data_IF_355685762144
#
_entry.id   IF_355685762144
#
_cell.length_a   1.000
_cell.length_b   1.000
_cell.length_c   1.000
_cell.angle_alpha   90.00
_cell.angle_beta   90.00
_cell.angle_gamma   90.00
#
_symmetry.space_group_name_H-M   'P 1'
#
loop_
_entity.id
_entity.type
_entity.pdbx_description
1 polymer ?
#
# COMPACT_ATOMS: atom_id res chain seq x y z
N UNK A 1 -28.14 -24.07 3.33
CA UNK A 1 -27.17 -25.16 2.24
C UNK A 1 -25.43 -25.51 2.58
N UNK A 2 -25.33 -26.73 2.49
CA UNK A 2 -24.07 -26.97 2.89
C UNK A 2 -22.61 -26.14 2.27
N UNK A 3 -21.71 -25.10 2.92
CA UNK A 3 -20.62 -25.27 1.56
C UNK A 3 -19.67 -26.57 1.50
N UNK A 4 -19.31 -26.96 0.64
CA UNK A 4 -18.67 -28.01 0.32
C UNK A 4 -17.24 -27.50 -0.03
N UNK A 5 -16.40 -27.84 0.95
CA UNK A 5 -15.32 -26.99 1.07
C UNK A 5 -14.30 -28.26 0.09
N UNK A 6 -14.10 -28.01 -1.09
CA UNK A 6 -13.08 -29.21 -1.78
C UNK A 6 -12.18 -29.22 -1.24
N UNK A 7 -11.27 -30.26 -0.09
CA UNK A 7 -10.13 -30.30 -0.02
C UNK A 7 -9.08 -30.40 -0.62
N UNK A 8 -8.06 -29.01 -0.61
CA UNK A 8 -7.27 -29.31 -1.22
C UNK A 8 -6.15 -30.70 -1.41
N UNK A 9 -5.63 -31.35 -2.20
CA UNK A 9 -4.34 -32.27 -2.28
C UNK A 9 -3.17 -31.77 -1.27
N UNK A 10 -2.78 -32.75 0.28
CA UNK A 10 -1.52 -33.09 0.70
C UNK A 10 -0.40 -32.73 -0.35
N UNK A 11 -0.46 -31.51 -0.64
CA UNK A 11 1.11 -31.43 -1.20
C UNK A 11 1.70 -30.49 -0.28
N UNK A 12 3.00 -30.62 0.21
CA UNK A 12 3.68 -30.01 0.38
C UNK A 12 3.55 -28.11 0.81
N UNK A 13 3.41 -28.05 1.87
CA UNK A 13 2.53 -26.54 2.12
C UNK A 13 3.48 -25.80 1.61
N UNK A 14 3.54 -24.85 -0.01
CA UNK A 14 3.58 -24.32 -0.12
C UNK A 14 4.93 -22.82 0.52
N UNK A 15 5.84 -22.60 0.22
CA UNK A 15 6.23 -21.65 1.58
C UNK A 15 5.74 -20.60 1.26
N UNK A 16 5.04 -20.06 0.07
CA UNK A 16 4.73 -18.96 -0.20
C UNK A 16 3.29 -19.22 -1.12
N UNK A 17 2.62 -17.93 -0.47
CA UNK A 17 0.81 -17.82 -1.25
C UNK A 17 0.71 -16.59 -1.21
N UNK A 18 0.96 -15.95 -2.24
CA UNK A 18 0.45 -14.73 -2.88
C UNK A 18 -1.21 -14.93 -3.39
N UNK A 19 -2.40 -13.75 -2.72
CA UNK A 19 -3.80 -14.16 -3.29
C UNK A 19 -4.07 -13.01 -4.38
N UNK A 20 -4.59 -13.44 -5.49
CA UNK A 20 -5.13 -12.41 -6.50
C UNK A 20 -6.40 -12.27 -6.15
N UNK A 21 -6.86 -11.31 -5.48
CA UNK A 21 -8.70 -11.23 -5.88
C UNK A 21 -9.00 -11.14 -6.82
N UNK A 22 -10.15 -11.95 -7.31
CA UNK A 22 -10.98 -11.85 -8.00
C UNK A 22 -12.61 -11.68 -7.72
N UNK A 23 -13.03 -10.21 -8.47
CA UNK A 23 -14.04 -9.56 -8.39
C UNK A 23 -15.27 -9.67 -8.95
N UNK A 24 -15.31 -10.84 -10.06
CA UNK A 24 -16.37 -11.33 -10.44
C UNK A 24 -16.36 -13.00 -11.19
N UNK A 25 -17.52 -13.00 -11.37
CA UNK A 25 -17.52 -14.49 -11.41
C UNK A 25 -16.84 -15.09 -12.92
N UNK A 26 -16.26 -15.86 -13.01
CA UNK A 26 -15.09 -16.19 -14.30
C UNK A 26 -14.23 -15.19 -14.17
N UNK A 27 -13.78 -14.25 -13.68
CA UNK A 27 -12.31 -13.50 -13.89
C UNK A 27 -11.39 -14.69 -13.51
N UNK A 28 -10.47 -14.26 -14.35
CA UNK A 28 -9.01 -15.31 -14.41
C UNK A 28 -8.11 -14.63 -13.78
N UNK A 29 -7.05 -15.30 -12.94
CA UNK A 29 -5.87 -14.58 -12.44
C UNK A 29 -5.02 -13.77 -13.84
N UNK A 30 -4.45 -12.76 -13.08
CA UNK A 30 -3.56 -12.07 -14.43
C UNK A 30 -2.41 -12.84 -13.95
N UNK A 31 -1.91 -13.04 -12.62
CA UNK A 31 -0.47 -13.57 -12.38
C UNK A 31 -0.44 -15.05 -12.48
N UNK A 32 -0.52 -16.40 -13.33
CA UNK A 32 -0.49 -17.74 -13.20
C UNK A 32 0.22 -18.30 -11.82
N UNK A 33 1.43 -17.31 -11.02
CA UNK A 33 1.87 -17.47 -9.63
C UNK A 33 1.46 -16.97 -8.80
N UNK A 34 0.63 -16.74 -8.85
CA UNK A 34 -0.85 -16.44 -7.81
C UNK A 34 -1.86 -17.40 -7.34
N UNK A 35 -2.30 -16.63 -5.89
CA UNK A 35 -3.22 -18.38 -5.77
C UNK A 35 -4.92 -17.20 -6.09
N UNK A 36 -5.79 -17.57 -6.32
CA UNK A 36 -7.13 -16.91 -6.43
C UNK A 36 -7.85 -16.89 -5.28
N UNK A 37 -8.07 -15.70 -4.95
CA UNK A 37 -9.07 -15.57 -3.70
C UNK A 37 -10.37 -15.10 -4.35
N UNK A 38 -11.49 -15.58 -4.55
CA UNK A 38 -12.77 -15.07 -4.31
C UNK A 38 -13.50 -14.08 -3.42
N UNK A 39 -13.81 -13.07 -3.76
CA UNK A 39 -14.22 -11.46 -3.28
C UNK A 39 -15.89 -11.69 -3.20
N UNK A 40 -16.66 -11.88 -1.88
CA UNK A 40 -17.84 -11.01 -1.72
C UNK A 40 -17.62 -9.62 -1.47
N UNK A 41 -17.89 -9.28 -3.02
CA UNK A 41 -17.99 -7.63 -2.96
C UNK A 41 -19.14 -7.04 -1.98
N UNK A 42 -20.49 -7.86 -1.11
CA UNK A 42 -21.70 -7.55 -0.83
C UNK A 42 -21.19 -6.20 0.40
N UNK A 43 -20.93 -6.71 1.38
CA UNK A 43 -21.06 -5.83 2.42
C UNK A 43 -19.40 -4.99 2.57
N UNK A 44 -19.86 -3.71 3.17
CA UNK A 44 -18.46 -2.98 3.13
C UNK A 44 -17.21 -2.48 1.94
N UNK A 45 -18.42 -2.90 1.01
CA UNK A 45 -17.45 -2.48 -0.43
C UNK A 45 -16.62 -1.16 -0.75
N UNK A 46 -16.47 0.09 0.50
CA UNK A 46 -16.17 1.39 0.84
C UNK A 46 -14.48 0.43 1.40
N UNK A 47 -14.64 -0.05 1.77
CA UNK A 47 -13.19 -0.93 2.71
C UNK A 47 -12.48 -1.23 1.67
N UNK A 48 -12.87 -1.85 0.58
CA UNK A 48 -11.83 -2.31 -0.32
C UNK A 48 -10.92 -3.18 0.12
N UNK A 49 -9.71 -3.15 -0.29
CA UNK A 49 -8.65 -4.47 -0.02
C UNK A 49 -8.26 -4.25 1.75
N UNK A 50 -8.61 -2.97 2.62
CA UNK A 50 -8.52 -3.54 4.07
C UNK A 50 -9.52 -4.35 4.34
N UNK A 51 -10.43 -4.46 3.81
CA UNK A 51 -11.35 -5.70 4.25
C UNK A 51 -10.98 -7.06 4.40
N UNK A 52 -10.87 -7.17 3.12
CA UNK A 52 -9.79 -8.42 2.07
C UNK A 52 -8.59 -8.82 3.20
N UNK A 53 -7.73 -8.13 3.65
CA UNK A 53 -6.58 -7.86 4.69
C UNK A 53 -7.41 -8.79 6.26
N UNK A 54 -8.34 -8.16 6.39
CA UNK A 54 -8.91 -8.12 7.90
C UNK A 54 -9.52 -9.77 7.79
N UNK A 55 -10.60 -10.12 6.18
CA UNK A 55 -11.41 -11.25 6.26
C UNK A 55 -10.35 -12.09 6.31
N UNK A 56 -8.96 -12.17 5.59
CA UNK A 56 -7.94 -13.45 5.51
C UNK A 56 -6.96 -13.82 6.44
N UNK A 57 -7.29 -12.31 7.52
CA UNK A 57 -6.65 -12.62 9.37
C UNK A 57 -7.51 -13.26 9.73
N UNK A 58 -8.79 -13.26 9.96
CA UNK A 58 -9.73 -13.66 10.73
C UNK A 58 -10.24 -14.81 10.28
N UNK A 59 -10.12 -15.19 9.21
CA UNK A 59 -10.19 -16.59 8.34
C UNK A 59 -9.16 -17.48 8.23
N UNK A 60 -7.80 -17.15 8.89
CA UNK A 60 -6.68 -18.04 8.67
C UNK A 60 -5.83 -18.21 7.94
N UNK A 61 -5.83 -17.48 6.71
CA UNK A 61 -5.44 -17.56 5.54
C UNK A 61 -4.02 -17.56 5.52
N UNK A 62 -3.48 -16.28 6.17
CA UNK A 62 -2.44 -15.90 6.48
C UNK A 62 -1.72 -17.13 7.18
N UNK A 63 -1.79 -17.96 7.85
CA UNK A 63 -1.11 -19.08 8.15
C UNK A 63 -1.17 -20.93 6.96
N UNK A 64 -1.56 -20.74 6.51
CA UNK A 64 -1.83 -21.50 5.08
C UNK A 64 -0.34 -21.08 4.18
N UNK A 65 0.47 -20.63 4.31
CA UNK A 65 1.70 -20.61 3.72
C UNK A 65 2.75 -20.15 5.01
N UNK A 66 4.03 -20.24 4.68
CA UNK A 66 5.37 -19.90 5.36
C UNK A 66 5.45 -18.17 5.15
N UNK A 67 4.88 -17.46 4.01
CA UNK A 67 4.43 -16.01 3.62
C UNK A 67 3.13 -15.99 2.44
N UNK A 68 2.55 -15.08 3.16
CA UNK A 68 1.21 -14.33 2.82
C UNK A 68 1.36 -13.08 2.24
N UNK A 69 0.54 -13.23 1.51
CA UNK A 69 0.32 -11.75 0.61
C UNK A 69 -0.98 -11.42 -0.11
N UNK A 70 -1.43 -10.55 -0.78
CA UNK A 70 -2.76 -10.16 -1.37
C UNK A 70 -2.13 -8.98 -2.43
N UNK A 71 -2.25 -9.69 -3.68
CA UNK A 71 -1.85 -8.40 -4.67
C UNK A 71 -2.96 -8.27 -5.61
N UNK A 72 -3.19 -6.91 -6.05
CA UNK A 72 -4.27 -6.54 -7.19
C UNK A 72 -4.03 -7.29 -8.23
N UNK A 73 -4.56 -7.87 -9.50
CA UNK A 73 -4.85 -7.91 -10.79
C UNK A 73 -4.12 -7.15 -11.38
N UNK A 74 -3.87 -5.66 -11.14
CA UNK A 74 -3.23 -4.95 -11.78
C UNK A 74 -1.21 -5.35 -10.94
N UNK A 75 -0.91 -6.13 -10.37
CA UNK A 75 0.52 -6.46 -9.95
C UNK A 75 1.57 -5.79 -10.93
N UNK A 76 1.49 -6.53 -12.01
CA UNK A 76 2.73 -6.35 -13.30
C UNK A 76 2.23 -5.20 -14.00
N UNK A 77 0.59 -4.65 -14.34
CA UNK A 77 0.71 -3.16 -14.83
C UNK A 77 1.50 -1.97 -14.53
N UNK A 78 1.72 -2.30 -12.46
CA UNK A 78 1.95 -1.16 -11.84
C UNK A 78 3.19 -1.60 -11.45
N UNK A 79 3.86 -1.96 -11.16
CA UNK A 79 5.44 -2.54 -11.01
C UNK A 79 6.07 -3.14 -12.41
N UNK A 80 5.78 -3.25 -13.18
CA UNK A 80 6.56 -3.76 -14.40
C UNK A 80 7.13 -5.47 -14.05
N UNK A 81 6.75 -6.16 -13.03
CA UNK A 81 7.76 -7.40 -12.43
C UNK A 81 6.36 -8.23 -12.88
N UNK A 82 7.35 -9.42 -12.91
CA UNK A 82 6.20 -10.17 -13.13
C UNK A 82 6.00 -11.37 -11.96
N UNK A 83 4.86 -11.68 -11.60
CA UNK A 83 4.64 -12.78 -10.04
C UNK A 83 5.74 -13.88 -9.79
N UNK A 84 6.18 -14.46 -11.11
CA UNK A 84 7.55 -15.44 -10.37
C UNK A 84 8.80 -14.59 -10.21
N UNK A 85 8.81 -13.30 -10.48
CA UNK A 85 10.23 -12.82 -10.55
C UNK A 85 10.28 -12.21 -9.09
N UNK A 86 8.74 -12.21 -8.57
CA UNK A 86 8.68 -11.16 -7.24
C UNK A 86 8.64 -13.10 -5.92
N UNK A 87 8.05 -14.12 -6.63
CA UNK A 87 8.07 -15.27 -5.95
C UNK A 87 9.51 -15.52 -5.79
N UNK A 88 10.27 -15.72 -6.75
CA UNK A 88 11.83 -15.56 -6.60
C UNK A 88 12.52 -14.98 -5.62
N UNK A 89 12.18 -13.33 -5.93
CA UNK A 89 12.93 -12.55 -4.71
C UNK A 89 12.43 -12.64 -3.29
N UNK A 90 11.09 -13.12 -3.09
CA UNK A 90 10.91 -13.40 -1.43
C UNK A 90 11.69 -14.99 -0.80
N UNK A 91 11.75 -15.80 -1.96
CA UNK A 91 12.77 -17.31 -1.81
C UNK A 91 14.20 -16.82 -1.26
N UNK A 92 14.55 -16.05 -2.15
CA UNK A 92 16.15 -15.23 -1.80
C UNK A 92 16.40 -14.38 -0.83
N UNK A 93 14.92 -14.18 -0.07
CA UNK A 93 14.96 -13.40 1.40
C UNK A 93 14.14 -14.27 2.45
N UNK A 94 14.38 -15.51 2.33
CA UNK A 94 13.42 -15.99 3.28
C UNK A 94 13.45 -15.88 4.92
N UNK A 95 15.25 -15.31 5.41
CA UNK A 95 15.38 -14.51 6.74
C UNK A 95 14.24 -13.44 6.92
N UNK A 96 13.71 -12.97 5.57
CA UNK A 96 12.84 -11.50 6.19
C UNK A 96 11.60 -12.05 6.59
N UNK A 97 10.82 -10.95 7.26
CA UNK A 97 9.84 -11.11 8.27
C UNK A 97 8.73 -10.98 7.04
N UNK A 98 9.27 -9.98 6.17
CA UNK A 98 8.46 -9.17 5.26
C UNK A 98 9.17 -8.53 4.07
N UNK A 99 8.73 -9.36 2.84
CA UNK A 99 9.18 -8.77 1.73
C UNK A 99 8.02 -8.00 0.51
N UNK A 100 8.51 -6.13 0.06
CA UNK A 100 8.13 -5.78 -0.93
C UNK A 100 8.39 -5.22 -1.88
N UNK A 101 7.26 -4.65 -2.55
CA UNK A 101 7.71 -4.21 -4.04
C UNK A 101 6.80 -2.93 -3.92
N UNK A 102 7.89 -1.28 -3.92
CA UNK A 102 7.24 -0.16 -4.40
C UNK A 102 6.54 0.00 -5.77
N UNK A 103 5.31 0.27 -6.42
CA UNK A 103 5.45 0.14 -7.72
C UNK A 103 5.42 1.78 -8.27
N UNK A 104 5.72 2.73 -6.93
CA UNK A 104 5.95 3.97 -7.42
C UNK A 104 7.32 4.19 -6.63
N UNK A 105 8.47 3.89 -7.35
CA UNK A 105 9.92 3.97 -6.77
C UNK A 105 10.76 5.61 -6.48
N UNK A 106 10.06 6.75 -7.62
CA UNK A 106 10.55 7.76 -7.46
C UNK A 106 9.56 8.73 -6.41
N UNK A 107 8.80 7.91 -6.03
CA UNK A 107 7.72 8.81 -4.99
C UNK A 107 8.83 9.01 -3.42
N UNK A 108 9.52 7.95 -3.38
CA UNK A 108 10.35 8.47 -1.67
C UNK A 108 11.06 10.03 -2.06
N UNK A 109 11.65 9.97 -3.49
CA UNK A 109 12.45 11.42 -3.54
C UNK A 109 11.32 12.90 -3.64
N UNK A 110 10.14 12.72 -3.86
CA UNK A 110 9.17 13.97 -3.91
C UNK A 110 8.21 14.27 -2.85
N UNK A 111 8.75 13.36 -1.83
CA UNK A 111 7.84 13.60 -0.46
C UNK A 111 8.59 12.91 1.09
N UNK A 112 8.76 13.22 1.99
CA UNK A 112 9.35 13.24 2.81
C UNK A 112 9.07 11.52 3.83
N UNK A 113 7.91 11.47 3.55
CA UNK A 113 6.94 10.13 4.30
C UNK A 113 5.61 10.00 3.38
N UNK A 114 5.38 9.23 3.81
CA UNK A 114 3.59 8.65 2.85
C UNK A 114 2.88 9.81 3.38
N UNK A 115 2.55 10.24 4.87
CA UNK A 115 1.90 11.12 5.00
C UNK A 115 1.70 12.62 4.27
N UNK A 116 2.72 13.37 3.84
CA UNK A 116 3.27 14.56 3.20
C UNK A 116 2.87 14.66 1.87
N UNK A 117 3.23 13.40 0.88
CA UNK A 117 2.02 12.78 -0.49
C UNK A 117 0.86 12.80 -0.36
N UNK A 118 0.57 12.15 1.29
CA UNK A 118 -1.15 11.99 1.13
C UNK A 118 -1.94 13.18 1.62
N UNK A 119 -1.31 13.97 2.37
CA UNK A 119 -2.09 15.25 2.88
C UNK A 119 -1.65 16.46 1.47
N UNK A 120 -1.02 16.40 0.53
CA UNK A 120 -1.30 16.75 -0.98
C UNK A 120 -2.08 16.34 -1.83
N UNK A 121 -2.09 15.04 -1.96
CA UNK A 121 -3.14 13.79 -2.58
C UNK A 121 -4.92 14.31 -1.89
N UNK A 122 -4.77 14.35 -0.53
CA UNK A 122 -6.24 13.93 -0.23
C UNK A 122 -6.03 15.11 1.15
N UNK A 123 -6.23 16.49 0.99
CA UNK A 123 -5.89 17.26 2.25
C UNK A 123 -7.33 17.24 3.18
N UNK A 124 -6.64 16.75 4.07
CA UNK A 124 -7.03 16.87 5.81
C UNK A 124 -7.14 15.50 6.31
N UNK A 125 -6.75 14.08 5.03
CA UNK A 125 -6.24 12.80 5.43
C UNK A 125 -5.27 12.66 6.66
N UNK A 126 -4.23 13.53 6.67
CA UNK A 126 -3.58 13.31 8.45
C UNK A 126 -4.52 13.37 9.45
N UNK A 127 -4.92 14.84 9.83
CA UNK A 127 -5.97 14.72 10.94
C UNK A 127 -7.26 13.14 10.93
N UNK A 128 -7.67 12.97 9.75
CA UNK A 128 -8.80 11.55 10.04
C UNK A 128 -8.07 10.45 10.05
N UNK A 129 -6.77 10.32 9.69
CA UNK A 129 -6.27 9.18 10.46
C UNK A 129 -5.69 9.45 11.56
N UNK A 130 -5.07 10.39 12.07
CA UNK A 130 -4.44 10.53 13.75
C UNK A 130 -6.11 10.14 14.36
N UNK A 131 -7.09 10.59 14.44
CA UNK A 131 -8.82 10.12 14.85
C UNK A 131 -8.52 8.99 14.73
N UNK A 132 -8.78 8.17 13.65
CA UNK A 132 -9.04 6.94 13.78
C UNK A 132 -8.05 6.01 14.32
N UNK A 133 -6.56 5.89 14.20
CA UNK A 133 -6.03 5.43 15.23
C UNK A 133 -5.90 5.50 16.32
N UNK A 134 -5.84 6.56 16.87
CA UNK A 134 -6.05 6.78 18.08
C UNK A 134 -7.46 6.23 19.46
N UNK A 135 -8.47 6.16 18.28
CA UNK A 135 -9.75 5.71 18.24
C UNK A 135 -9.78 4.10 18.90
N UNK A 136 -9.35 3.59 17.63
CA UNK A 136 -8.83 2.30 17.40
C UNK A 136 -7.68 1.86 18.85
N UNK A 137 -7.21 2.37 19.32
CA UNK A 137 -6.26 2.28 20.40
C UNK A 137 -4.89 2.13 20.08
N UNK A 138 -4.29 2.68 18.79
CA UNK A 138 -3.06 2.11 18.57
C UNK A 138 -2.77 3.82 19.03
N UNK A 139 -1.51 3.60 19.37
CA UNK A 139 -0.57 4.63 20.23
C UNK A 139 0.54 5.19 19.27
N UNK A 140 0.41 5.56 18.38
CA UNK A 140 0.96 6.28 17.19
C UNK A 140 0.79 8.02 16.88
N UNK A 141 1.61 8.72 16.81
CA UNK A 141 2.05 10.11 16.18
C UNK A 141 2.03 10.05 15.03
N UNK A 142 1.20 10.42 13.93
CA UNK A 142 1.83 10.17 12.89
C UNK A 142 2.61 11.95 12.45
N UNK A 143 1.79 12.61 13.55
CA UNK A 143 3.45 13.85 12.58
C UNK A 143 4.55 13.71 13.25
N UNK A 144 4.80 13.04 13.96
CA UNK A 144 6.13 12.54 14.17
C UNK A 144 6.76 11.50 13.50
N UNK A 145 5.82 10.44 12.24
CA UNK A 145 6.34 9.22 11.58
C UNK A 145 7.87 10.02 10.76
N UNK A 146 8.95 9.49 10.34
CA UNK A 146 10.21 9.54 10.05
C UNK A 146 9.84 9.31 8.86
N UNK A 147 11.14 9.92 8.18
CA UNK A 147 11.30 9.62 6.25
C UNK A 147 11.05 8.45 6.16
N UNK A 148 10.41 7.98 5.19
CA UNK A 148 10.16 7.09 4.25
C UNK A 148 11.09 7.08 3.03
N UNK A 149 12.32 6.52 3.38
CA UNK A 149 12.99 6.52 1.94
C UNK A 149 12.63 4.91 1.26
N UNK A 150 13.39 4.61 0.26
CA UNK A 150 13.04 3.79 -0.79
C UNK A 150 13.12 2.33 -0.07
N UNK A 151 13.61 2.37 1.24
CA UNK A 151 14.10 0.71 1.51
C UNK A 151 12.66 0.81 2.75
N UNK A 152 11.85 1.65 2.66
CA UNK A 152 10.52 1.24 4.00
C UNK A 152 9.01 1.85 3.12
N UNK A 153 9.57 2.87 1.89
CA UNK A 153 8.06 3.38 1.28
C UNK A 153 7.23 2.58 0.56
N UNK A 154 6.04 2.09 0.25
CA UNK A 154 5.51 0.89 -0.08
C UNK A 154 3.73 1.56 -0.45
N UNK A 155 3.58 1.83 -1.89
CA UNK A 155 2.01 2.21 -2.18
C UNK A 155 2.09 0.55 -3.00
N UNK A 156 0.26 0.50 -3.15
CA UNK A 156 -0.24 0.08 -3.45
C UNK A 156 -0.65 -1.67 -2.79
N UNK A 157 -0.14 -1.12 -1.47
CA UNK A 157 0.35 -2.65 -0.17
C UNK A 157 0.68 -4.33 -1.15
N UNK A 158 1.72 -4.19 -1.97
CA UNK A 158 2.10 -5.21 -2.42
C UNK A 158 3.30 -5.49 -1.38
N UNK A 159 2.99 -6.44 -0.76
CA UNK A 159 4.12 -7.36 0.22
C UNK A 159 3.41 -8.66 0.81
N UNK A 160 4.30 -9.58 1.14
CA UNK A 160 4.01 -10.89 1.81
C UNK A 160 5.12 -10.74 2.92
N UNK A 161 4.03 -10.98 3.78
CA UNK A 161 4.55 -11.60 5.29
C UNK A 161 4.58 -13.01 6.21
N UNK A 162 5.60 -13.23 6.92
CA UNK A 162 5.46 -14.38 7.38
C UNK A 162 4.55 -14.08 8.59
N UNK A 163 4.14 -15.23 9.24
CA UNK A 163 2.63 -15.60 10.16
C UNK A 163 3.41 -14.55 11.26
N UNK A 164 4.09 -14.12 11.49
CA UNK A 164 4.86 -12.82 12.78
C UNK A 164 4.22 -11.37 12.12
N UNK A 165 4.51 -10.94 11.05
CA UNK A 165 4.83 -9.74 10.70
C UNK A 165 2.59 -9.89 10.27
N UNK A 166 2.16 -10.81 10.02
CA UNK A 166 0.61 -10.42 10.16
C UNK A 166 0.05 -10.90 11.32
N UNK A 167 0.84 -11.32 11.82
CA UNK A 167 0.03 -11.38 13.64
C UNK A 167 0.33 -9.25 14.11
N UNK A 168 1.55 -9.23 14.03
CA UNK A 168 1.69 -7.70 14.40
C UNK A 168 1.02 -6.79 14.11
N UNK A 169 1.19 -6.70 12.41
CA UNK A 169 0.80 -5.50 11.55
C UNK A 169 -0.82 -5.72 11.10
N UNK A 170 -1.33 -7.00 10.53
CA UNK A 170 -2.75 -6.99 10.36
C UNK A 170 -3.39 -7.00 12.00
N UNK A 171 -2.94 -8.05 12.36
CA UNK A 171 -3.56 -8.47 13.88
C UNK A 171 -3.53 -7.38 15.20
N UNK A 172 -2.52 -6.58 15.06
CA UNK A 172 -1.79 -5.66 15.91
C UNK A 172 -2.96 -4.12 15.35
N UNK A 173 -2.79 -3.68 14.21
CA UNK A 173 -3.18 -2.20 13.56
C UNK A 173 -4.00 -2.41 12.56
N UNK A 174 -4.22 -3.48 11.60
CA UNK A 174 -5.57 -3.43 10.95
C UNK A 174 -6.97 -3.96 11.42
N UNK A 175 -6.95 -4.87 12.42
CA UNK A 175 -7.94 -5.06 12.52
C UNK A 175 -8.92 -4.72 14.28
N UNK A 176 -7.92 -4.19 15.06
CA UNK A 176 -8.26 -2.90 15.50
C UNK A 176 -8.96 -1.34 15.29
N UNK A 177 -8.66 -1.43 13.84
CA UNK A 177 -9.46 -0.40 13.53
C UNK A 177 -10.53 -0.94 12.33
N UNK A 178 -10.58 -2.20 11.79
CA UNK A 178 -11.95 -2.76 11.36
C UNK A 178 -13.02 -2.89 12.83
N UNK A 179 -12.42 -3.39 13.94
CA UNK A 179 -13.54 -3.52 14.76
C UNK A 179 -14.28 -2.16 15.60
N UNK A 180 -13.26 -1.03 15.61
CA UNK A 180 -13.49 0.23 16.16
C UNK A 180 -14.67 0.60 14.77
N UNK A 181 -14.23 -0.04 13.23
CA UNK A 181 -14.97 1.04 12.48
C UNK A 181 -16.54 -0.22 12.70
N UNK A 182 -16.43 -1.32 12.93
CA UNK A 182 -17.92 -2.12 13.56
C UNK A 182 -18.91 -2.08 14.75
N UNK A 183 -18.01 -1.40 15.41
CA UNK A 183 -18.68 -1.35 16.14
C UNK A 183 -18.95 0.28 16.83
N UNK A 184 -18.72 0.93 16.18
CA UNK A 184 -19.10 2.50 16.20
C UNK A 184 -19.31 3.42 14.82
N UNK A 185 -19.99 2.57 13.82
CA UNK A 185 -20.31 2.72 12.24
C UNK A 185 -20.89 4.23 12.89
N UNK A 186 -21.46 4.78 13.07
CA UNK A 186 -22.20 6.18 13.52
C UNK A 186 -21.34 7.19 13.79
N UNK A 187 -20.13 6.68 14.58
CA UNK A 187 -19.30 7.73 15.24
C UNK A 187 -18.61 8.92 13.98
N UNK A 188 -18.34 10.01 14.63
CA UNK A 188 -18.12 10.94 13.65
C UNK A 188 -16.77 10.81 13.13
N UNK A 189 -15.97 10.05 13.91
CA UNK A 189 -14.48 9.54 13.44
C UNK A 189 -14.58 8.73 12.26
N UNK A 190 -15.57 7.95 12.76
CA UNK A 190 -16.02 6.74 11.40
C UNK A 190 -16.56 6.81 10.06
N UNK A 191 -17.78 7.51 10.08
CA UNK A 191 -18.28 8.80 8.95
C UNK A 191 -16.96 9.37 8.71
N UNK A 192 -16.33 10.01 8.95
CA UNK A 192 -14.84 10.68 8.31
C UNK A 192 -14.31 10.53 7.43
N UNK A 193 -13.94 8.82 7.64
CA UNK A 193 -12.99 8.08 6.84
C UNK A 193 -13.68 7.09 5.77
N UNK A 194 -15.02 7.46 6.19
CA UNK A 194 -15.88 6.86 5.03
C UNK A 194 -16.24 7.72 4.23
N UNK A 195 -16.34 9.16 4.19
CA UNK A 195 -16.41 9.98 3.18
C UNK A 195 -15.83 9.89 2.03
N UNK A 196 -16.32 10.44 0.89
CA UNK A 196 -15.73 10.43 -0.20
C UNK A 196 -14.42 11.45 -0.75
N UNK A 197 -13.62 11.05 -0.89
CA UNK A 197 -12.12 11.63 -1.17
C UNK A 197 -12.66 12.71 -2.77
N UNK A 198 -11.81 13.87 -2.76
CA UNK A 198 -11.39 14.71 -4.04
C UNK A 198 -10.70 13.41 -4.93
N UNK A 199 -11.19 12.43 -5.71
CA UNK A 199 -10.22 11.70 -6.58
C UNK A 199 -11.20 11.51 -7.72
N UNK A 200 -10.66 10.52 -9.03
CA UNK A 200 -11.00 10.37 -10.14
C UNK A 200 -12.57 9.36 -10.12
N UNK A 201 -13.19 8.72 -9.02
CA UNK A 201 -14.29 7.94 -8.47
C UNK A 201 -14.50 8.88 -7.52
N UNK A 202 -15.57 8.33 -6.50
CA UNK A 202 -15.70 8.76 -5.45
C UNK A 202 -15.47 7.58 -4.36
N UNK A 203 -14.36 7.87 -3.63
CA UNK A 203 -13.30 7.06 -2.87
C UNK A 203 -13.11 7.17 -1.52
N UNK A 204 -13.71 6.80 -0.35
CA UNK A 204 -13.41 6.84 0.99
C UNK A 204 -11.86 7.39 1.43
N UNK A 205 -11.87 7.90 2.21
CA UNK A 205 -10.23 7.90 2.61
C UNK A 205 -10.13 6.92 3.49
N UNK A 206 -10.64 6.09 3.96
CA UNK A 206 -10.18 4.71 4.62
C UNK A 206 -9.24 3.63 3.76
N UNK A 207 -9.47 3.41 2.58
CA UNK A 207 -8.22 2.65 1.52
C UNK A 207 -6.64 3.33 1.25
N UNK A 208 -7.08 4.82 1.22
CA UNK A 208 -5.70 5.60 1.25
C UNK A 208 -5.19 5.51 2.94
N UNK A 209 -6.01 5.95 3.80
CA UNK A 209 -5.02 5.65 5.09
C UNK A 209 -4.40 4.25 5.26
N UNK A 210 -5.02 3.10 4.94
CA UNK A 210 -4.65 1.90 4.85
C UNK A 210 -3.70 1.75 4.18
N UNK A 211 -3.51 2.14 3.16
CA UNK A 211 -2.09 1.79 2.09
C UNK A 211 -0.99 2.66 2.69
N UNK A 212 -1.19 3.83 3.73
CA UNK A 212 0.14 4.65 4.26
C UNK A 212 0.41 4.00 5.72
N UNK A 213 -0.73 3.37 6.00
CA UNK A 213 0.21 2.11 7.50
C UNK A 213 0.84 1.60 7.53
N UNK A 214 0.91 0.52 6.18
CA UNK A 214 2.16 -0.23 6.00
C UNK A 214 3.47 0.30 6.20
N UNK A 215 3.53 1.41 5.11
CA UNK A 215 4.98 1.86 5.48
C UNK A 215 5.46 2.98 6.96
N UNK A 216 4.14 3.06 7.68
CA UNK A 216 4.33 3.91 8.61
C UNK A 216 4.67 2.64 10.20
N UNK A 217 3.99 1.44 9.67
CA UNK A 217 4.42 0.77 10.30
C UNK A 217 6.31 0.27 10.50
N UNK A 218 6.31 -0.19 9.33
CA UNK A 218 7.46 -0.17 9.48
C UNK A 218 8.13 0.80 9.71
N UNK A 219 8.09 1.77 9.39
CA UNK A 219 9.24 3.01 10.39
C UNK A 219 9.47 3.25 11.16
N UNK A 220 7.96 2.39 12.14
CA UNK A 220 8.52 2.75 13.77
C UNK A 220 8.72 1.19 14.35
N UNK A 221 8.84 0.15 13.49
CA UNK A 221 9.27 -1.29 14.02
C UNK A 221 11.26 -1.13 13.62
N UNK A 222 11.59 -0.98 15.13
CA UNK A 222 13.40 -1.38 15.15
C UNK A 222 13.58 -2.57 15.08
N UNK A 223 13.18 -3.41 15.20
CA UNK A 223 13.77 -4.79 15.27
C UNK A 223 12.93 -5.73 13.92
N UNK A 224 12.12 -5.25 12.54
CA UNK A 224 11.86 -5.87 12.07
C UNK A 224 12.99 -5.98 10.55
N UNK A 225 13.01 -7.57 10.20
CA UNK A 225 13.95 -7.67 9.61
C UNK A 225 12.96 -7.97 7.55
N UNK A 226 13.27 -6.58 7.39
CA UNK A 226 12.68 -6.23 6.04
C UNK A 226 13.55 -6.69 4.98
N UNK A 227 12.68 -7.01 3.63
CA UNK A 227 13.23 -7.22 2.06
C UNK A 227 12.84 -6.38 1.15
N UNK A 228 12.96 -5.22 0.40
CA UNK A 228 12.44 -4.73 -0.41
C UNK A 228 12.87 -5.14 -1.79
N UNK A 229 12.02 -5.18 -3.23
CA UNK A 229 12.46 -5.40 -4.18
C UNK A 229 13.01 -4.35 -5.01
N UNK A 230 14.39 -4.33 -5.34
CA UNK A 230 15.09 -3.14 -5.96
C UNK A 230 14.66 -2.34 -7.21
N UNK A 231 14.26 -1.59 -7.24
CA UNK A 231 13.66 -0.88 -8.37
C UNK A 231 14.74 0.06 -9.04
N UNK A 232 14.61 0.82 -10.26
CA UNK A 232 15.21 1.81 -10.73
C UNK A 232 13.85 3.16 -10.53
N UNK A 233 14.02 3.92 -9.66
CA UNK A 233 13.18 4.96 -9.51
C UNK A 233 12.99 5.75 -10.80
N UNK A 234 13.30 6.08 -12.07
CA UNK A 234 13.32 6.14 -13.23
C UNK A 234 12.26 5.76 -14.09
N UNK A 235 11.99 3.83 -13.75
CA UNK A 235 10.90 3.25 -14.16
C UNK A 235 9.24 3.82 -13.32
N UNK A 236 9.77 4.56 -12.76
CA UNK A 236 8.47 4.68 -12.14
C UNK A 236 7.55 5.89 -12.51
N UNK A 237 8.62 6.70 -13.21
CA UNK A 237 8.31 8.06 -13.65
C UNK A 237 7.03 7.69 -15.13
N UNK A 238 6.09 7.92 -14.99
CA UNK A 238 5.34 8.19 -15.78
C UNK A 238 4.92 9.58 -17.50
N UNK A 239 6.52 10.17 -16.80
CA UNK A 239 6.07 11.18 -18.33
C UNK A 239 7.50 11.99 -17.91
N UNK A 240 8.10 12.89 -18.93
CA UNK A 240 9.69 13.47 -18.61
C UNK A 240 9.34 14.77 -17.70
N UNK A 241 8.22 14.94 -17.32
CA UNK A 241 8.20 15.85 -15.89
C UNK A 241 8.78 15.83 -14.72
N UNK A 242 7.73 14.26 -14.16
CA UNK A 242 8.16 13.21 -13.47
C UNK A 242 9.98 12.76 -13.68
N UNK A 243 10.07 12.53 -14.35
CA UNK A 243 12.24 12.27 -14.90
C UNK A 243 13.16 13.28 -14.77
N UNK A 244 12.52 14.47 -15.10
CA UNK A 244 13.38 15.66 -14.64
C UNK A 244 13.38 16.24 -13.62
N UNK A 245 11.95 16.12 -12.62
CA UNK A 245 12.14 16.74 -11.28
C UNK A 245 12.88 15.67 -10.47
N UNK A 246 12.85 14.03 -10.85
CA UNK A 246 14.10 13.14 -10.46
C UNK A 246 15.05 13.50 -10.49
N UNK A 247 15.76 13.83 -11.53
CA UNK A 247 17.13 14.57 -11.80
C UNK A 247 17.97 15.34 -11.23
N UNK A 248 16.79 16.01 -11.01
CA UNK A 248 17.19 17.24 -10.05
C UNK A 248 17.80 16.90 -8.97
N UNK A 249 16.76 16.39 -8.35
CA UNK A 249 16.14 16.38 -6.70
C UNK A 249 17.20 14.82 -5.96
N UNK A 250 17.39 13.90 -6.83
CA UNK A 250 17.74 12.82 -6.56
C UNK A 250 18.89 12.85 -5.56
N UNK A 251 19.92 13.51 -6.43
CA UNK A 251 21.47 13.50 -5.99
C UNK A 251 21.24 14.14 -4.44
N UNK A 252 20.85 14.54 -4.37
CA UNK A 252 21.02 15.91 -2.52
C UNK A 252 19.95 14.63 -1.88
N UNK A 253 18.83 14.19 -2.25
CA UNK A 253 18.08 13.43 -1.29
C UNK A 253 18.73 12.31 -0.76
N UNK A 254 19.92 11.72 -1.68
CA UNK A 254 20.25 10.24 -1.32
C UNK A 254 21.51 10.49 -0.47
N UNK A 255 22.20 11.73 -0.83
CA UNK A 255 23.31 12.59 0.20
C UNK A 255 22.61 12.58 1.60
N UNK A 256 21.55 13.46 1.75
CA UNK A 256 21.02 13.33 2.89
C UNK A 256 20.01 12.33 3.55
N UNK A 257 19.75 11.61 2.85
CA UNK A 257 19.12 9.47 3.48
C UNK A 257 20.81 9.28 4.08
N UNK A 258 21.42 9.36 2.88
CA UNK A 258 22.82 8.97 3.55
C UNK A 258 23.33 8.85 5.17
N UNK A 259 23.29 10.72 5.17
CA UNK A 259 23.09 11.19 6.17
C UNK A 259 22.30 10.35 7.42
N UNK A 260 21.23 9.85 7.30
CA UNK A 260 20.02 9.60 7.93
C UNK A 260 19.15 11.28 8.72
N UNK A 261 19.68 11.80 7.80
CA UNK A 261 19.01 13.29 8.13
C UNK A 261 18.72 14.07 7.34
N UNK A 262 17.66 14.03 6.77
CA UNK A 262 17.06 15.64 5.98
C UNK A 262 16.72 16.90 6.35
N UNK A 263 17.00 17.64 6.10
CA UNK A 263 16.89 19.30 5.77
C UNK A 263 15.75 19.71 6.41
N UNK A 264 15.19 20.38 7.08
CA UNK A 264 14.08 21.59 6.62
C UNK A 264 13.83 21.91 5.48
N UNK A 265 14.30 22.49 5.41
CA UNK A 265 15.08 23.21 3.46
C UNK A 265 14.81 22.07 2.27
N UNK A 266 15.36 20.71 2.65
CA UNK A 266 15.16 19.46 1.71
C UNK A 266 13.13 19.11 1.69
N UNK A 267 12.88 19.10 3.13
CA UNK A 267 11.47 18.79 3.22
C UNK A 267 10.35 19.60 2.73
N UNK A 268 10.84 21.32 2.43
CA UNK A 268 9.87 22.23 1.85
C UNK A 268 10.31 21.80 0.48
N UNK A 269 11.58 21.73 -0.01
CA UNK A 269 11.08 21.18 -1.43
C UNK A 269 10.91 19.72 -1.80
N UNK A 270 10.55 19.00 -1.21
CA UNK A 270 10.25 17.36 -1.55
C UNK A 270 8.63 18.08 -1.22
N UNK A 271 8.04 18.90 -0.29
CA UNK A 271 6.68 19.53 -0.27
C UNK A 271 6.45 19.83 -1.38
N UNK A 272 6.82 21.03 -2.40
CA UNK A 272 7.08 21.48 -3.20
C UNK A 272 6.92 20.70 -4.43
N UNK A 273 7.63 19.47 -4.50
CA UNK A 273 7.92 18.57 -5.60
C UNK A 273 6.58 17.83 -5.52
N UNK A 274 5.72 17.17 -5.03
CA UNK A 274 4.29 16.40 -4.56
C UNK A 274 3.93 17.35 -5.01
N UNK A 275 3.23 18.43 -4.69
CA UNK A 275 2.55 19.42 -4.85
C UNK A 275 2.60 19.59 -6.45
N UNK A 276 3.73 19.93 -6.55
CA UNK A 276 3.81 20.36 -8.40
C UNK A 276 3.50 19.21 -9.36
N UNK A 277 4.15 18.01 -8.70
CA UNK A 277 3.97 16.47 -9.41
C UNK A 277 1.93 16.64 -9.49
N UNK A 278 1.65 16.80 -8.60
CA UNK A 278 0.27 16.27 -8.14
C UNK A 278 -0.69 17.03 -8.69
N UNK A 279 -0.29 18.75 -9.48
CA UNK A 279 -0.83 19.22 -10.29
C UNK A 279 -1.14 19.41 -11.67
N UNK A 280 0.35 18.91 -12.03
CA UNK A 280 0.82 18.31 -13.74
C UNK A 280 -0.14 17.24 -13.66
N UNK A 281 -0.24 16.12 -12.83
CA UNK A 281 -1.01 15.03 -13.33
C UNK A 281 -2.22 15.45 -13.29
N UNK A 282 -3.03 15.76 -12.59
CA UNK A 282 -4.38 16.16 -12.81
C UNK A 282 -4.64 17.29 -13.90
N UNK A 283 -3.65 18.38 -14.06
CA UNK A 283 -3.75 18.77 -15.30
C UNK A 283 -3.51 18.25 -16.78
N UNK A 284 -2.37 17.38 -16.95
CA UNK A 284 -1.91 16.22 -17.96
C UNK A 284 -2.85 15.72 -18.46
N UNK A 285 -3.32 14.69 -17.44
CA UNK A 285 -4.59 13.34 -17.88
C UNK A 285 -5.73 13.94 -17.60
N UNK A 286 -6.49 15.18 -17.09
CA UNK A 286 -7.73 15.52 -17.54
C UNK A 286 -7.77 15.48 -19.46
N UNK A 287 -6.55 15.89 -20.02
CA UNK A 287 -6.32 15.48 -21.57
C UNK A 287 -5.83 14.30 -21.95
N UNK A 288 -4.63 13.47 -21.57
CA UNK A 288 -4.26 12.64 -21.76
C UNK A 288 -4.96 11.25 -21.27
N UNK A 289 -4.88 10.32 -21.92
CA UNK A 289 -4.83 8.81 -21.24
C UNK A 289 -4.08 8.66 -19.83
N UNK A 290 -4.69 8.15 -18.64
CA UNK A 290 -3.62 7.81 -17.54
C UNK A 290 -3.14 6.33 -17.75
N UNK A 291 -1.75 5.89 -17.76
CA UNK A 291 -1.11 4.52 -18.36
C UNK A 291 -1.85 3.48 -17.45
N UNK A 292 -2.29 4.00 -15.90
CA UNK A 292 -2.67 2.88 -15.18
C UNK A 292 -4.62 3.07 -15.43
N UNK A 293 -4.95 3.58 -15.95
CA UNK A 293 -6.21 3.49 -15.92
C UNK A 293 -7.02 3.72 -17.17
N UNK A 294 -5.86 3.35 -18.89
CA UNK A 294 -6.68 3.69 -19.79
C UNK A 294 -7.06 4.91 -20.12
N UNK A 295 -7.84 5.62 -19.46
CA UNK A 295 -9.26 6.94 -19.71
C UNK A 295 -8.34 7.97 -19.16
N UNK A 296 -9.15 9.64 -19.20
CA UNK A 296 -8.87 10.56 -18.83
C UNK A 296 -8.64 10.51 -17.03
N UNK A 297 -8.44 11.27 -16.55
CA UNK A 297 -8.74 11.82 -14.99
C UNK A 297 -9.45 12.90 -15.14
N UNK A 298 -10.60 12.66 -14.11
CA UNK A 298 -11.41 13.93 -14.02
C UNK A 298 -10.62 14.75 -13.08
N UNK A 299 -10.45 16.03 -13.19
CA UNK A 299 -9.80 16.91 -12.30
C UNK A 299 -11.29 17.31 -11.52
#
# INVERSE_FOLDING_TARGET
MSVRNRSLPNNATTMIGIYEPLYARGQKLTESSFLPLEIDNGARSQWREFKIYVDMYRAGIHRRHGYTGLFSPKFHLKTGIRGEEFVEFVESNSQAQVCFVNAFPQLPYFSYNVWMEAECAHPGIGKRAQALIAKAGINWTLTNVPRHGPDVLCYCNFWVGDESFWERYVGGVLVPIAEFLELNPTCDVAKSVLDDTQHSEPTAFLPFIVERLFSTYLSLQENLVVARFKTDPFQGCLNEFESTLLEYIKVDVDREDERNSISDEMKDKMRLFSKLRLLYILSYYAHNPHPHVGTTIKA
#
